data_IF_624602725938
#
_entry.id   IF_624602725938
#
_cell.length_a   1.000
_cell.length_b   1.000
_cell.length_c   1.000
_cell.angle_alpha   90.00
_cell.angle_beta   90.00
_cell.angle_gamma   90.00
#
_symmetry.space_group_name_H-M   'P 1'
#
loop_
_entity.id
_entity.type
_entity.pdbx_description
1 polymer ?
#
# COMPACT_ATOMS: atom_id res chain seq x y z
N UNK A 1 -24.86 -2.99 0.67
CA UNK A 1 -25.72 -1.61 -0.04
C UNK A 1 -24.94 -0.84 0.03
N UNK A 2 -24.09 -0.69 -1.23
CA UNK A 2 -23.29 0.38 -1.23
C UNK A 2 -23.94 1.72 -1.22
N UNK A 3 -24.22 2.82 -0.94
CA UNK A 3 -24.61 4.13 -0.33
C UNK A 3 -24.11 5.01 -1.91
N UNK A 4 -24.36 5.40 -2.86
CA UNK A 4 -24.03 6.17 -3.24
C UNK A 4 -23.66 7.67 -2.84
N UNK A 5 -22.72 7.85 -2.00
CA UNK A 5 -22.46 8.97 -1.36
C UNK A 5 -20.77 9.54 -0.99
N UNK A 6 -20.27 10.61 -0.97
CA UNK A 6 -19.34 10.71 -0.77
C UNK A 6 -18.66 10.88 0.43
N UNK A 7 -17.81 9.59 0.04
CA UNK A 7 -17.01 9.29 1.49
C UNK A 7 -16.40 10.12 2.38
N UNK A 8 -16.68 10.90 3.51
CA UNK A 8 -15.70 11.65 4.03
C UNK A 8 -14.91 10.73 5.16
N UNK A 9 -13.71 12.12 4.79
CA UNK A 9 -12.56 11.02 5.85
C UNK A 9 -13.28 10.68 7.14
N UNK A 10 -13.96 11.08 7.70
CA UNK A 10 -14.73 10.23 8.76
C UNK A 10 -15.94 9.08 8.88
N UNK A 11 -15.93 8.98 7.65
CA UNK A 11 -16.73 7.71 7.18
C UNK A 11 -15.45 6.31 6.55
N UNK A 12 -14.37 6.72 6.15
CA UNK A 12 -13.54 5.96 5.75
C UNK A 12 -12.44 5.34 7.08
N UNK A 13 -12.25 6.21 8.01
CA UNK A 13 -11.24 5.62 9.28
C UNK A 13 -13.02 5.17 10.15
N UNK A 14 -14.12 4.87 9.90
CA UNK A 14 -15.54 4.64 11.10
C UNK A 14 -15.87 3.42 10.98
N UNK A 15 -15.61 2.46 10.90
CA UNK A 15 -16.67 1.43 11.98
C UNK A 15 -16.65 2.44 12.97
N UNK A 16 -17.83 3.32 13.01
CA UNK A 16 -17.74 4.27 14.42
C UNK A 16 -18.07 3.14 15.52
N UNK A 17 -16.51 2.68 16.02
CA UNK A 17 -16.19 2.00 17.58
C UNK A 17 -16.85 2.93 18.02
N UNK A 18 -17.90 3.04 18.87
CA UNK A 18 -18.41 3.78 19.95
C UNK A 18 -16.95 3.70 20.90
N UNK A 19 -16.97 4.78 21.56
CA UNK A 19 -15.82 4.93 22.20
C UNK A 19 -15.91 4.51 23.02
N UNK A 20 -16.06 3.09 23.04
CA UNK A 20 -15.64 1.99 24.84
C UNK A 20 -14.02 2.62 25.09
N UNK A 21 -13.82 3.47 26.09
CA UNK A 21 -12.17 3.31 26.48
C UNK A 21 -11.44 2.32 26.94
N UNK A 22 -10.55 2.17 26.43
CA UNK A 22 -9.52 0.59 27.00
C UNK A 22 -9.83 -0.42 25.87
N UNK A 23 -9.89 -1.14 24.96
CA UNK A 23 -10.15 -1.78 24.20
C UNK A 23 -8.78 -2.38 23.89
N UNK A 24 -8.76 -4.18 24.16
CA UNK A 24 -7.72 -4.38 23.75
C UNK A 24 -7.21 -4.71 21.91
N UNK A 25 -6.77 -4.09 21.49
CA UNK A 25 -6.74 -4.70 20.13
C UNK A 25 -5.51 -5.59 19.63
N UNK A 26 -5.37 -6.71 19.07
CA UNK A 26 -4.44 -7.45 18.49
C UNK A 26 -4.49 -7.33 16.66
N UNK A 27 -3.06 -7.09 16.59
CA UNK A 27 -2.47 -6.63 16.00
C UNK A 27 -1.51 -7.73 14.73
N UNK A 28 -2.27 -8.53 14.02
CA UNK A 28 -1.20 -9.73 13.26
C UNK A 28 -0.65 -9.11 11.78
N UNK A 29 0.79 -8.93 11.98
CA UNK A 29 1.61 -8.39 11.42
C UNK A 29 2.34 -7.30 11.29
N UNK A 30 3.51 -7.16 11.87
CA UNK A 30 4.19 -6.13 12.59
C UNK A 30 4.75 -4.85 11.35
N UNK A 31 4.47 -5.18 10.17
CA UNK A 31 5.05 -4.60 8.75
C UNK A 31 4.55 -2.86 8.74
N UNK A 32 4.82 -2.23 7.61
CA UNK A 32 4.42 -0.67 8.04
C UNK A 32 3.19 -0.61 7.98
N UNK A 33 2.03 -1.07 7.20
CA UNK A 33 0.53 -0.86 8.25
C UNK A 33 0.25 -1.41 9.46
N UNK A 34 0.61 -2.81 10.08
CA UNK A 34 0.47 -2.62 11.56
C UNK A 34 0.78 -1.90 12.22
N UNK A 35 1.78 -1.49 11.97
CA UNK A 35 2.62 -0.05 13.24
C UNK A 35 1.93 0.92 12.81
N UNK A 36 1.60 1.45 11.73
CA UNK A 36 0.81 2.81 11.74
C UNK A 36 -0.51 2.60 12.38
N UNK A 37 -0.89 1.47 12.10
CA UNK A 37 -2.57 0.96 12.59
C UNK A 37 -2.74 1.23 14.06
N UNK A 38 -1.69 0.58 14.30
CA UNK A 38 -1.40 0.53 16.18
C UNK A 38 -1.13 1.95 16.86
N UNK A 39 -0.24 2.63 15.95
CA UNK A 39 -0.19 4.18 16.56
C UNK A 39 -1.26 4.90 16.25
N UNK A 40 -1.90 5.21 15.53
CA UNK A 40 -3.27 5.66 15.23
C UNK A 40 -4.73 4.93 16.26
N UNK A 41 -4.10 3.71 16.55
CA UNK A 41 -4.84 3.32 18.13
C UNK A 41 -4.59 3.29 18.87
N UNK A 42 -3.85 3.21 19.59
CA UNK A 42 -3.23 4.05 20.81
C UNK A 42 -3.13 5.57 20.90
N UNK A 43 -3.38 6.54 20.00
CA UNK A 43 -3.67 7.93 19.82
C UNK A 43 -5.09 8.19 20.09
N UNK A 44 -5.76 6.99 19.96
CA UNK A 44 -7.52 7.06 20.45
C UNK A 44 -7.69 6.17 21.84
N UNK A 45 -6.38 5.80 22.40
CA UNK A 45 -6.93 5.10 23.82
C UNK A 45 -7.30 3.40 23.94
N UNK A 46 -6.44 3.22 22.50
CA UNK A 46 -6.74 1.52 22.72
C UNK A 46 -5.39 0.69 23.14
N UNK A 47 -5.65 -0.04 24.35
CA UNK A 47 -4.16 -1.15 24.33
C UNK A 47 -3.83 -1.69 23.17
N UNK A 48 -2.78 -1.29 22.45
CA UNK A 48 -2.08 -2.23 21.41
C UNK A 48 -1.21 -3.44 21.69
N UNK A 49 -1.95 -4.28 20.80
CA UNK A 49 -0.59 -5.89 21.20
C UNK A 49 -0.37 -5.92 20.19
N UNK A 50 1.02 -5.68 19.05
CA UNK A 50 1.61 -6.29 17.81
C UNK A 50 2.14 -7.97 17.88
N UNK A 51 1.84 -8.50 16.49
CA UNK A 51 2.30 -10.19 16.61
C UNK A 51 2.73 -10.06 15.46
N UNK A 52 4.20 -10.63 15.43
CA UNK A 52 4.53 -11.19 14.29
C UNK A 52 5.58 -12.25 14.23
N UNK A 53 6.01 -12.88 13.60
CA UNK A 53 6.82 -14.40 13.38
C UNK A 53 8.29 -13.67 13.58
N UNK A 54 8.30 -12.57 12.74
CA UNK A 54 10.01 -12.35 12.69
C UNK A 54 10.64 -11.39 13.76
N UNK A 55 11.69 -10.60 14.05
CA UNK A 55 12.14 -9.67 14.49
C UNK A 55 11.98 -8.61 13.80
N UNK A 56 11.32 -7.61 14.45
CA UNK A 56 11.23 -6.16 13.49
C UNK A 56 12.43 -6.02 12.58
N UNK A 57 11.77 -5.75 11.49
CA UNK A 57 12.82 -5.16 10.14
C UNK A 57 13.27 -6.51 9.59
N UNK A 58 13.31 -7.49 9.92
CA UNK A 58 13.53 -8.54 8.91
C UNK A 58 13.68 -9.14 7.73
N UNK A 59 12.08 -9.14 7.53
CA UNK A 59 11.61 -9.75 6.65
C UNK A 59 10.42 -9.39 6.10
N UNK A 60 9.74 -8.29 6.51
CA UNK A 60 8.33 -7.49 6.18
C UNK A 60 9.20 -6.81 4.92
N UNK A 61 7.81 -6.82 3.65
CA UNK A 61 8.31 -5.72 2.60
C UNK A 61 8.32 -4.29 2.70
N UNK A 62 7.65 -4.10 4.22
CA UNK A 62 8.08 -2.74 4.49
C UNK A 62 9.76 -2.41 4.76
N UNK A 63 10.62 -3.01 5.13
CA UNK A 63 11.87 -3.10 5.35
C UNK A 63 12.80 -3.08 3.87
N UNK A 64 12.13 -3.27 2.79
CA UNK A 64 13.01 -3.46 1.46
C UNK A 64 12.01 -2.82 0.38
N UNK A 65 11.44 -2.15 0.66
CA UNK A 65 10.33 -1.65 -0.63
C UNK A 65 11.26 -0.05 -1.46
N UNK A 66 10.43 0.30 -2.63
CA UNK A 66 11.22 1.21 -3.60
C UNK A 66 10.93 2.14 -2.91
N UNK A 67 10.60 2.50 -1.54
CA UNK A 67 11.06 3.74 -0.69
C UNK A 67 9.60 4.91 -1.38
N UNK A 68 8.54 4.51 -1.89
CA UNK A 68 8.18 5.99 -2.81
C UNK A 68 6.46 5.87 -1.85
N UNK A 69 6.31 7.39 -1.48
CA UNK A 69 5.46 7.72 -0.77
C UNK A 69 4.38 8.42 -2.16
N UNK A 70 3.51 7.13 -2.70
CA UNK A 70 2.81 7.68 -4.27
C UNK A 70 1.23 8.01 -4.64
N UNK A 71 0.72 8.90 -4.34
CA UNK A 71 -0.69 9.29 -3.86
C UNK A 71 -0.96 9.49 -5.23
N UNK A 72 -0.59 9.28 -5.93
CA UNK A 72 -0.63 8.95 -7.75
C UNK A 72 -1.23 7.67 -7.73
N UNK A 73 -0.64 6.72 -7.18
CA UNK A 73 -0.54 5.12 -7.40
C UNK A 73 -1.95 4.87 -7.61
N UNK A 74 -2.96 5.45 -8.40
CA UNK A 74 -4.31 4.92 -8.36
C UNK A 74 -4.59 4.13 -9.33
N UNK A 75 -3.90 4.32 -10.87
CA UNK A 75 -4.35 3.58 -11.84
C UNK A 75 -3.98 2.14 -11.57
N UNK A 76 -4.46 1.24 -11.68
CA UNK A 76 -4.06 -0.33 -11.94
C UNK A 76 -3.60 -1.28 -12.62
N UNK A 77 -3.19 -2.57 -12.76
CA UNK A 77 -2.24 -2.64 -13.55
C UNK A 77 -3.25 -3.18 -14.83
N UNK A 78 -4.25 -3.38 -14.48
CA UNK A 78 -5.61 -4.26 -15.30
C UNK A 78 -6.35 -2.98 -16.92
N UNK A 79 -5.22 -2.69 -16.77
CA UNK A 79 -5.63 -1.80 -17.66
C UNK A 79 -5.94 -2.86 -19.39
N UNK A 80 -6.82 -2.25 -20.03
CA UNK A 80 -7.78 -2.50 -21.32
C UNK A 80 -6.89 -2.67 -22.20
N UNK A 81 -5.11 -2.27 -22.84
CA UNK A 81 -4.50 -2.49 -23.28
C UNK A 81 -2.99 -3.44 -22.78
N UNK A 82 -3.04 -3.56 -22.02
CA UNK A 82 -1.93 -4.78 -21.00
C UNK A 82 -2.17 -6.02 -21.75
N UNK A 83 -3.19 -6.43 -22.25
CA UNK A 83 -3.12 -7.67 -22.90
C UNK A 83 -2.58 -7.85 -23.93
N UNK A 84 -2.34 -6.97 -24.77
CA UNK A 84 -1.84 -6.89 -26.23
C UNK A 84 -0.25 -6.53 -25.79
N UNK A 85 0.14 -6.45 -24.72
CA UNK A 85 1.45 -5.72 -24.16
C UNK A 85 2.91 -7.23 -23.43
N UNK A 86 1.22 -8.07 -23.06
CA UNK A 86 1.68 -9.36 -22.72
C UNK A 86 2.62 -10.44 -23.49
N UNK A 87 2.46 -10.70 -24.54
CA UNK A 87 3.61 -11.65 -25.51
C UNK A 87 4.52 -11.31 -25.71
N UNK A 88 4.89 -9.76 -25.73
CA UNK A 88 6.33 -8.98 -25.97
C UNK A 88 7.03 -8.59 -25.00
N UNK A 89 6.30 -8.71 -24.08
CA UNK A 89 6.73 -8.67 -22.50
C UNK A 89 7.57 -9.86 -22.03
N UNK A 90 6.78 -11.04 -22.78
CA UNK A 90 7.07 -12.33 -22.14
C UNK A 90 8.48 -12.85 -22.93
N UNK A 91 8.92 -11.97 -24.24
CA UNK A 91 9.73 -12.94 -25.12
C UNK A 91 11.06 -12.15 -24.82
N UNK A 92 10.42 -10.95 -24.07
CA UNK A 92 11.67 -9.84 -23.54
C UNK A 92 12.78 -10.48 -22.74
N UNK A 93 13.92 -10.52 -22.54
CA UNK A 93 14.86 -11.35 -21.62
C UNK A 93 14.99 -9.74 -20.41
N UNK A 94 14.82 -8.76 -20.65
CA UNK A 94 14.57 -7.72 -19.60
C UNK A 94 13.27 -7.23 -19.85
N UNK A 95 12.38 -7.82 -19.80
CA UNK A 95 10.81 -7.06 -19.37
C UNK A 95 10.70 -7.21 -18.38
N UNK A 96 9.37 -6.80 -17.94
CA UNK A 96 8.69 -6.44 -16.71
C UNK A 96 8.24 -7.95 -16.20
N UNK A 97 7.61 -8.70 -16.96
CA UNK A 97 7.04 -9.97 -16.88
C UNK A 97 7.82 -11.09 -16.82
N UNK A 98 8.20 -11.82 -15.84
CA UNK A 98 8.69 -13.25 -15.94
C UNK A 98 7.46 -13.99 -15.14
N UNK A 99 7.46 -15.32 -15.60
CA UNK A 99 6.50 -16.19 -15.20
C UNK A 99 7.60 -17.52 -14.94
N UNK A 100 7.31 -18.01 -13.55
CA UNK A 100 7.45 -19.30 -13.24
C UNK A 100 6.42 -20.44 -13.68
N UNK A 101 7.02 -20.92 -14.87
CA UNK A 101 6.14 -21.50 -15.71
C UNK A 101 5.62 -23.08 -14.97
N UNK A 102 6.01 -23.68 -13.98
CA UNK A 102 5.79 -24.74 -13.50
C UNK A 102 4.67 -24.43 -12.46
N UNK A 103 4.37 -22.84 -11.69
CA UNK A 103 3.32 -22.53 -10.98
C UNK A 103 1.99 -22.02 -11.87
N UNK A 104 2.09 -21.46 -13.16
CA UNK A 104 1.26 -20.63 -14.36
C UNK A 104 -0.03 -21.69 -14.08
N UNK A 105 -0.30 -23.09 -13.73
CA UNK A 105 -1.40 -24.19 -13.77
C UNK A 105 -2.41 -23.67 -12.59
N UNK A 106 -1.17 -23.19 -11.63
CA UNK A 106 -1.84 -22.53 -10.07
C UNK A 106 -2.44 -21.36 -10.02
N UNK A 107 -1.99 -20.50 -11.13
CA UNK A 107 -2.75 -19.23 -11.43
C UNK A 107 -3.55 -18.73 -12.04
N UNK A 108 -4.12 -20.03 -13.42
CA UNK A 108 -5.03 -19.90 -14.10
C UNK A 108 -6.42 -19.04 -13.51
N UNK A 109 -7.06 -19.82 -12.48
CA UNK A 109 -7.87 -18.68 -12.17
C UNK A 109 -7.67 -17.68 -11.71
N UNK A 110 -6.52 -17.24 -11.19
CA UNK A 110 -6.45 -15.56 -11.16
C UNK A 110 -6.32 -14.58 -12.26
N UNK A 111 -5.66 -15.24 -13.44
CA UNK A 111 -5.27 -14.99 -15.01
C UNK A 111 -6.59 -14.85 -15.27
N UNK A 112 -7.81 -15.38 -15.03
CA UNK A 112 -8.85 -15.61 -15.81
C UNK A 112 -9.95 -14.51 -15.17
N UNK A 113 -9.82 -13.94 -13.56
CA UNK A 113 -10.19 -13.11 -12.90
C UNK A 113 -9.52 -11.61 -13.37
N UNK A 114 -8.27 -11.56 -13.47
CA UNK A 114 -8.13 -10.50 -13.99
C UNK A 114 -8.08 -9.87 -15.47
N UNK A 115 -8.29 -11.05 -16.41
CA UNK A 115 -8.48 -10.54 -17.32
C UNK A 115 -10.08 -9.80 -17.97
N UNK A 116 -11.17 -10.83 -17.29
CA UNK A 116 -12.21 -10.26 -16.40
C UNK A 116 -12.46 -8.85 -16.23
N UNK A 117 -11.87 -8.45 -15.42
CA UNK A 117 -11.51 -6.99 -15.00
C UNK A 117 -10.80 -6.04 -15.55
N UNK A 118 -9.96 -7.05 -17.00
CA UNK A 118 -9.24 -5.47 -18.23
C UNK A 118 -10.54 -5.22 -18.90
N UNK A 119 -10.94 -4.20 -18.25
CA UNK A 119 -11.98 -3.35 -18.90
C UNK A 119 -11.82 -1.87 -18.52
N UNK A 120 -11.97 -0.90 -19.14
CA UNK A 120 -11.84 0.64 -19.02
C UNK A 120 -13.10 0.69 -17.67
N UNK A 121 -14.26 0.36 -17.81
CA UNK A 121 -15.22 0.67 -16.49
C UNK A 121 -14.74 -0.25 -15.63
N UNK A 122 -14.08 -1.13 -15.33
CA UNK A 122 -13.56 -1.61 -14.00
C UNK A 122 -12.16 -1.18 -13.47
N UNK A 123 -11.22 -0.83 -14.80
CA UNK A 123 -10.16 0.73 -14.22
C UNK A 123 -10.89 1.44 -13.63
N UNK A 124 -11.45 2.22 -14.52
CA UNK A 124 -12.27 3.50 -13.96
C UNK A 124 -12.86 3.33 -12.13
N UNK A 125 -13.52 2.38 -12.02
CA UNK A 125 -13.84 2.30 -10.75
C UNK A 125 -12.98 1.57 -10.02
N UNK A 126 -11.76 1.24 -10.13
CA UNK A 126 -10.55 0.84 -9.23
C UNK A 126 -9.68 2.13 -8.83
N UNK A 127 -9.62 3.13 -9.63
CA UNK A 127 -9.07 3.80 -9.71
C UNK A 127 -9.05 5.02 -8.97
N UNK A 128 -10.57 5.16 -9.17
CA UNK A 128 -11.84 6.08 -8.48
C UNK A 128 -11.52 6.03 -6.80
N UNK A 129 -11.68 4.17 -6.12
CA UNK A 129 -11.24 4.35 -4.88
C UNK A 129 -10.44 4.19 -4.58
N UNK A 130 -9.11 3.59 -5.27
CA UNK A 130 -7.81 3.77 -4.92
C UNK A 130 -7.16 4.94 -4.92
N UNK A 131 -7.80 6.29 -5.77
CA UNK A 131 -6.96 6.96 -5.32
C UNK A 131 -8.18 8.37 -4.14
N UNK A 132 -9.09 7.80 -3.57
CA UNK A 132 -9.55 8.01 -2.02
C UNK A 132 -8.55 7.81 -0.79
N UNK A 133 -8.00 6.66 -1.32
CA UNK A 133 -7.62 6.09 -0.36
C UNK A 133 -6.24 6.46 -0.44
N UNK A 134 -5.70 7.00 -1.15
CA UNK A 134 -4.35 7.19 -0.96
C UNK A 134 -3.88 8.43 -0.98
N UNK A 135 -5.29 9.66 -1.29
CA UNK A 135 -5.33 10.75 -1.05
C UNK A 135 -4.89 11.09 0.35
N UNK A 136 -5.73 10.20 1.61
CA UNK A 136 -5.54 10.66 2.87
C UNK A 136 -4.00 9.47 3.20
N UNK A 137 -3.31 9.53 2.45
CA UNK A 137 -2.18 8.23 2.92
C UNK A 137 -1.45 9.46 3.42
N UNK A 138 -1.15 10.68 2.47
CA UNK A 138 0.26 11.49 2.64
C UNK A 138 -0.16 12.16 4.52
N UNK A 139 -1.46 12.96 4.98
CA UNK A 139 -1.60 13.56 5.41
C UNK A 139 -1.45 12.95 6.79
N UNK A 140 -1.87 11.39 6.15
CA UNK A 140 -2.04 10.24 7.98
C UNK A 140 -0.12 9.78 7.93
N UNK A 141 0.50 9.51 7.20
CA UNK A 141 2.06 10.23 7.85
C UNK A 141 2.46 11.22 8.05
N UNK A 142 2.13 12.35 7.56
CA UNK A 142 2.84 13.79 8.06
C UNK A 142 2.08 14.08 9.63
N UNK A 143 1.02 13.07 10.27
CA UNK A 143 0.94 13.24 11.34
C UNK A 143 1.62 12.36 12.18
N UNK A 144 1.93 10.77 11.73
CA UNK A 144 3.05 10.01 12.66
C UNK A 144 4.73 10.83 12.66
N UNK A 145 4.72 11.27 11.08
CA UNK A 145 6.20 11.79 11.16
C UNK A 145 6.33 13.11 11.98
N UNK A 146 5.34 14.16 12.12
CA UNK A 146 5.27 14.64 13.26
C UNK A 146 6.14 14.51 14.59
N UNK A 147 5.89 13.00 15.25
CA UNK A 147 6.26 12.84 16.32
C UNK A 147 8.10 11.98 15.89
N UNK A 148 8.25 11.74 14.80
CA UNK A 148 9.88 11.09 14.65
C UNK A 148 10.90 12.21 13.83
N UNK A 149 11.94 12.08 14.28
CA UNK A 149 12.97 12.64 13.40
C UNK A 149 13.39 11.77 12.05
N UNK A 150 12.89 12.64 11.45
CA UNK A 150 12.97 12.31 9.81
C UNK A 150 14.60 12.83 9.23
N UNK A 151 15.00 13.81 9.57
CA UNK A 151 16.41 14.41 9.22
C UNK A 151 17.14 13.39 8.09
N UNK A 152 17.04 13.71 6.99
CA UNK A 152 17.57 13.01 5.72
C UNK A 152 17.08 11.70 5.62
N UNK A 153 15.85 11.64 6.22
CA UNK A 153 15.14 10.24 5.43
C UNK A 153 14.45 10.06 4.80
N UNK A 154 13.28 11.32 4.69
CA UNK A 154 12.38 11.52 3.56
C UNK A 154 13.00 12.74 2.61
N UNK A 155 12.56 12.45 1.52
CA UNK A 155 12.75 13.78 0.34
C UNK A 155 11.37 14.14 -0.45
N UNK A 156 11.04 15.33 -0.31
CA UNK A 156 9.89 16.10 -0.96
C UNK A 156 10.07 16.79 -1.96
N UNK A 157 10.86 15.78 -3.14
CA UNK A 157 11.19 16.48 -4.68
C UNK A 157 10.37 16.12 -5.61
N UNK A 158 9.21 15.54 -4.99
CA UNK A 158 8.66 15.18 -6.58
C UNK A 158 8.97 13.70 -6.54
N UNK A 159 8.07 13.21 -7.94
CA UNK A 159 8.54 11.78 -8.55
C UNK A 159 7.77 11.66 -9.81
N UNK A 160 9.22 11.62 -10.86
CA UNK A 160 8.88 12.00 -12.42
C UNK A 160 8.38 10.50 -12.87
N UNK A 161 7.72 10.29 -13.66
CA UNK A 161 7.93 9.51 -14.94
C UNK A 161 8.01 9.67 -16.23
N UNK A 162 8.79 9.13 -16.86
CA UNK A 162 9.30 9.22 -18.36
C UNK A 162 8.63 8.63 -19.31
N UNK A 163 8.41 8.44 -20.51
CA UNK A 163 8.26 7.44 -21.49
C UNK A 163 9.32 7.77 -22.45
N UNK A 164 10.08 6.63 -22.94
CA UNK A 164 11.40 6.32 -24.19
C UNK A 164 10.26 5.76 -25.45
N UNK A 165 9.43 5.73 -25.64
CA UNK A 165 8.13 5.15 -26.51
C UNK A 165 7.78 6.80 -27.34
N UNK A 166 7.22 6.37 -28.18
CA UNK A 166 6.79 7.62 -29.57
C UNK A 166 5.55 7.82 -29.28
N UNK A 167 4.92 5.91 -28.93
CA UNK A 167 3.69 5.64 -28.95
C UNK A 167 2.93 6.07 -27.47
N UNK A 168 2.21 7.09 -27.39
CA UNK A 168 2.07 7.38 -26.01
C UNK A 168 0.68 7.36 -25.49
N UNK A 169 0.24 6.27 -26.03
CA UNK A 169 -1.31 5.85 -26.18
C UNK A 169 -1.82 4.99 -24.55
N UNK A 170 -0.81 4.97 -24.22
CA UNK A 170 -0.69 4.03 -23.04
C UNK A 170 -0.64 5.40 -21.88
N UNK A 171 -0.22 6.23 -22.03
CA UNK A 171 0.37 7.44 -21.17
C UNK A 171 -0.81 8.23 -21.34
N UNK A 172 -1.72 8.63 -22.46
CA UNK A 172 -2.94 9.29 -22.79
C UNK A 172 -4.14 8.64 -22.17
N UNK A 173 -4.46 7.75 -21.75
CA UNK A 173 -5.48 6.91 -20.93
C UNK A 173 -4.93 7.02 -19.55
N UNK A 174 -3.98 6.68 -19.42
CA UNK A 174 -4.09 7.19 -17.95
C UNK A 174 -3.99 8.40 -17.63
N UNK A 175 -3.23 9.66 -18.22
CA UNK A 175 -3.62 11.06 -18.02
C UNK A 175 -4.71 11.44 -17.38
N UNK A 176 -5.92 10.83 -18.99
CA UNK A 176 -7.03 10.95 -18.71
C UNK A 176 -7.78 10.61 -17.58
N UNK A 177 -7.59 9.38 -17.09
CA UNK A 177 -8.42 8.64 -16.08
C UNK A 177 -7.80 9.75 -14.35
N UNK A 178 -6.50 10.25 -14.67
CA UNK A 178 -6.38 10.64 -13.45
C UNK A 178 -6.91 12.18 -13.62
N UNK A 179 -7.05 13.01 -14.65
CA UNK A 179 -8.06 14.21 -14.56
C UNK A 179 -9.48 13.96 -13.95
N UNK A 180 -10.08 12.52 -14.87
CA UNK A 180 -11.66 12.38 -14.28
C UNK A 180 -11.77 11.87 -13.03
N UNK A 181 -10.55 11.25 -11.98
CA UNK A 181 -10.50 11.21 -10.67
C UNK A 181 -9.60 12.44 -10.09
N UNK A 182 -9.68 13.32 -10.58
CA UNK A 182 -9.07 14.89 -9.53
C UNK A 182 -7.43 14.64 -9.30
N UNK A 183 -7.30 13.49 -9.61
CA UNK A 183 -5.39 13.11 -9.27
C UNK A 183 -4.65 14.26 -9.97
N UNK A 184 -3.87 15.41 -9.07
CA UNK A 184 -2.88 15.88 -9.52
C UNK A 184 -1.78 15.75 -10.19
N UNK A 185 -1.50 16.07 -11.49
CA UNK A 185 -0.34 15.59 -12.21
C UNK A 185 -0.25 16.98 -13.37
N UNK A 186 1.55 17.11 -13.52
CA UNK A 186 2.12 17.87 -14.44
C UNK A 186 2.47 17.06 -15.92
N UNK A 187 2.04 17.52 -16.88
CA UNK A 187 2.60 17.04 -18.05
C UNK A 187 3.66 17.72 -18.05
N UNK A 188 4.95 16.77 -18.87
CA UNK A 188 6.61 17.46 -19.07
C UNK A 188 6.30 17.09 -20.47
N UNK A 189 7.20 17.96 -21.31
CA UNK A 189 7.47 17.78 -22.43
C UNK A 189 9.49 17.57 -22.58
N UNK A 190 10.03 17.26 -23.62
CA UNK A 190 11.27 16.71 -23.22
C UNK A 190 12.19 17.97 -23.25
N UNK A 191 12.26 19.59 -22.86
CA UNK A 191 12.92 20.29 -22.80
C UNK A 191 12.84 20.21 -21.00
N UNK A 192 11.73 20.22 -20.22
CA UNK A 192 10.82 20.46 -19.01
C UNK A 192 11.45 18.92 -18.36
N UNK A 193 11.29 18.02 -19.00
CA UNK A 193 12.30 16.69 -18.33
C UNK A 193 13.56 17.09 -17.96
N UNK A 194 14.22 17.99 -18.76
CA UNK A 194 15.92 17.90 -18.91
C UNK A 194 16.42 18.95 -17.95
N UNK A 195 15.29 20.00 -17.90
CA UNK A 195 15.55 20.98 -17.11
C UNK A 195 15.33 20.37 -16.01
N UNK A 196 14.83 19.47 -15.36
CA UNK A 196 14.40 18.71 -13.99
C UNK A 196 15.72 17.98 -13.83
N UNK A 197 15.97 16.88 -14.54
CA UNK A 197 17.39 16.28 -14.51
C UNK A 197 18.05 16.14 -15.89
N UNK A 198 18.88 16.89 -15.74
CA UNK A 198 19.97 17.05 -16.93
C UNK A 198 20.83 15.74 -16.90
N UNK A 199 21.11 15.64 -16.07
CA UNK A 199 21.95 13.96 -16.87
C UNK A 199 21.06 12.50 -16.99
N UNK A 200 19.93 12.78 -16.97
CA UNK A 200 19.08 11.80 -18.39
C UNK A 200 19.33 11.80 -19.20
N UNK A 201 20.08 10.51 -20.36
CA UNK A 201 19.93 10.55 -21.72
C UNK A 201 18.68 10.89 -22.02
N UNK A 202 18.61 12.14 -23.08
CA UNK A 202 17.86 12.55 -24.00
C UNK A 202 17.02 11.25 -24.80
N UNK A 203 16.75 9.96 -24.58
CA UNK A 203 15.61 9.22 -25.25
C UNK A 203 14.25 9.00 -25.26
N UNK A 204 14.07 10.07 -23.87
CA UNK A 204 12.39 10.22 -23.64
C UNK A 204 11.78 11.20 -24.53
N UNK A 205 10.41 11.09 -24.57
CA UNK A 205 9.41 11.52 -25.59
C UNK A 205 8.63 12.74 -24.62
N UNK A 206 8.11 12.22 -23.57
CA UNK A 206 7.32 12.93 -22.85
C UNK A 206 7.38 11.99 -21.12
N UNK A 207 7.27 12.96 -19.90
CA UNK A 207 7.04 12.82 -18.75
C UNK A 207 5.83 13.28 -18.52
N UNK A 208 5.69 13.02 -16.93
CA UNK A 208 4.80 13.19 -15.79
C UNK A 208 5.07 13.51 -14.11
N UNK A 209 4.87 14.69 -13.98
CA UNK A 209 5.71 14.85 -12.89
C UNK A 209 4.44 14.52 -11.54
N UNK A 210 5.10 14.31 -10.79
CA UNK A 210 4.15 14.23 -9.17
C UNK A 210 4.32 14.78 -8.19
N UNK A 211 4.24 16.50 -7.99
CA UNK A 211 4.78 17.38 -7.02
C UNK A 211 4.53 16.45 -5.60
N UNK A 212 3.35 15.97 -5.55
CA UNK A 212 3.37 15.84 -3.96
C UNK A 212 3.96 14.14 -3.57
N UNK A 213 4.62 13.50 -4.52
CA UNK A 213 5.16 12.41 -4.12
C UNK A 213 6.08 12.81 -3.46
N UNK A 214 6.66 11.58 -2.53
CA UNK A 214 7.89 11.69 -1.70
C UNK A 214 8.61 10.53 -1.63
N UNK A 215 9.89 10.35 -1.46
CA UNK A 215 10.51 9.21 -1.41
C UNK A 215 11.52 9.19 -0.30
N UNK A 216 11.84 7.96 0.18
CA UNK A 216 12.66 7.50 1.32
C UNK A 216 13.85 6.72 0.57
N UNK A 217 15.36 6.99 1.16
CA UNK A 217 16.37 6.35 0.44
C UNK A 217 16.22 4.28 1.33
N UNK A 218 15.63 5.05 2.39
CA UNK A 218 15.80 3.81 3.85
C UNK A 218 14.45 3.78 4.35
N UNK A 219 13.48 2.41 3.32
CA UNK A 219 12.11 2.49 4.16
C UNK A 219 11.87 1.95 5.60
N UNK A 220 13.04 0.87 5.54
CA UNK A 220 12.99 0.07 7.07
C UNK A 220 13.57 0.67 7.71
N UNK A 221 14.48 2.04 7.84
CA UNK A 221 14.89 2.79 9.18
C UNK A 221 13.76 3.93 9.70
N UNK A 222 12.50 3.95 8.48
CA UNK A 222 11.30 5.03 8.66
C UNK A 222 10.60 4.12 9.49
N UNK A 223 10.27 2.71 8.51
CA UNK A 223 9.56 1.84 9.50
C UNK A 223 9.95 1.30 11.02
N UNK A 224 11.44 1.06 11.72
CA UNK A 224 11.62 0.92 12.44
C UNK A 224 12.21 2.07 13.60
N UNK A 225 11.86 3.66 13.29
CA UNK A 225 11.57 4.40 13.87
C UNK A 225 9.73 4.64 14.10
N UNK A 226 8.86 4.49 13.46
CA UNK A 226 7.58 4.31 13.89
C UNK A 226 7.63 3.12 14.74
N UNK A 227 7.86 1.96 14.73
CA UNK A 227 7.79 0.57 15.21
C UNK A 227 8.36 1.16 16.79
N UNK A 228 9.24 1.69 16.95
CA UNK A 228 10.22 2.29 18.22
C UNK A 228 9.48 3.17 19.18
N UNK A 229 8.52 4.24 18.33
CA UNK A 229 7.50 4.95 18.63
C UNK A 229 6.70 4.62 19.24
N UNK A 230 5.58 2.83 18.76
CA UNK A 230 4.70 2.36 18.73
C UNK A 230 5.22 1.99 20.36
N UNK A 231 6.67 1.55 20.87
CA UNK A 231 6.84 1.06 22.01
C UNK A 231 7.05 1.53 22.65
N UNK A 232 7.96 3.12 22.51
CA UNK A 232 7.51 4.24 23.79
C UNK A 232 6.55 4.59 24.18
N UNK A 233 5.33 4.64 23.49
CA UNK A 233 3.74 4.76 24.19
C UNK A 233 3.29 3.81 24.45
N UNK A 234 3.90 2.54 24.89
CA UNK A 234 3.11 1.23 25.67
C UNK A 234 2.64 0.59 24.83
N UNK A 235 3.14 1.07 23.73
CA UNK A 235 2.42 -0.68 22.67
C UNK A 235 3.09 -1.45 23.14
N UNK A 236 2.90 -3.12 22.70
CA UNK A 236 3.19 -4.86 23.12
C UNK A 236 3.54 -4.98 22.28
N UNK A 237 4.85 -5.95 21.68
CA UNK A 237 4.87 -6.65 20.98
C UNK A 237 5.39 -7.86 21.09
N UNK A 238 5.26 -9.00 20.54
CA UNK A 238 5.16 -10.61 20.51
C UNK A 238 5.57 -10.60 19.26
N UNK A 239 6.80 -11.37 19.42
CA UNK A 239 7.41 -12.49 18.38
C UNK A 239 6.97 -13.73 18.29
N UNK A 240 6.15 -13.79 18.06
CA UNK A 240 5.22 -15.37 17.96
C UNK A 240 4.55 -15.41 16.26
N UNK A 241 4.35 -16.54 15.56
CA UNK A 241 3.88 -16.71 15.00
C UNK A 241 2.16 -16.91 15.21
N UNK A 242 1.34 -16.47 14.30
CA UNK A 242 0.20 -16.80 14.78
C UNK A 242 -0.70 -17.48 13.91
N UNK A 243 -1.09 -18.89 14.12
CA UNK A 243 -1.37 -20.21 13.44
C UNK A 243 -2.70 -19.91 12.63
N UNK A 244 -4.09 -19.53 14.07
CA UNK A 244 -5.23 -19.13 13.71
C UNK A 244 -5.82 -18.20 14.45
N UNK A 245 -6.95 -17.61 14.26
CA UNK A 245 -7.36 -16.98 14.97
C UNK A 245 -9.00 -17.21 15.17
N UNK A 246 -9.74 -17.46 16.11
CA UNK A 246 -10.97 -18.02 16.37
C UNK A 246 -11.74 -16.90 16.89
N UNK A 247 -13.05 -17.05 16.59
CA UNK A 247 -14.19 -16.33 17.70
C UNK A 247 -15.15 -17.15 18.51
N UNK A 248 -14.79 -16.71 19.76
CA UNK A 248 -15.57 -17.19 20.39
C UNK A 248 -17.02 -16.35 20.74
N UNK A 249 -17.73 -16.79 21.16
CA UNK A 249 -19.31 -16.17 21.72
C UNK A 249 -19.00 -14.78 22.04
N UNK A 250 -18.02 -14.28 22.83
CA UNK A 250 -17.83 -13.22 23.58
C UNK A 250 -16.49 -12.16 22.85
N UNK A 251 -15.01 -13.05 22.57
CA UNK A 251 -14.21 -11.91 22.41
C UNK A 251 -13.32 -13.19 21.12
N UNK A 252 -12.85 -12.63 19.95
CA UNK A 252 -11.93 -13.00 19.33
C UNK A 252 -10.26 -12.97 20.14
N UNK A 253 -9.96 -14.50 19.33
CA UNK A 253 -8.81 -15.30 20.13
C UNK A 253 -7.70 -15.44 19.07
N UNK A 254 -6.14 -15.07 19.76
CA UNK A 254 -4.97 -15.14 18.69
C UNK A 254 -4.48 -16.22 19.29
N UNK A 255 -4.49 -17.29 18.71
CA UNK A 255 -3.78 -18.50 18.58
C UNK A 255 -2.09 -18.47 17.93
N UNK A 256 -1.54 -18.78 18.66
CA UNK A 256 -0.09 -18.65 18.58
C UNK A 256 0.67 -20.26 18.61
N UNK A 257 1.69 -20.65 18.36
CA UNK A 257 2.52 -21.81 18.55
C UNK A 257 2.39 -22.12 20.23
N UNK A 258 2.62 -20.92 21.40
CA UNK A 258 2.55 -21.28 22.39
C UNK A 258 1.68 -21.02 23.27
N UNK A 259 0.86 -20.51 23.30
CA UNK A 259 -0.40 -19.46 23.96
C UNK A 259 -1.30 -18.90 22.95
N UNK A 260 -2.70 -18.53 24.23
CA UNK A 260 -3.75 -18.28 23.52
C UNK A 260 -4.02 -16.61 24.10
N UNK A 261 -4.40 -15.68 23.35
CA UNK A 261 -4.54 -14.66 23.69
C UNK A 261 -5.94 -13.76 23.78
N UNK A 262 -6.54 -12.96 24.49
CA UNK A 262 -7.96 -12.57 23.96
C UNK A 262 -8.17 -11.53 23.44
N UNK A 263 -8.77 -10.69 23.10
CA UNK A 263 -8.82 -9.03 22.66
C UNK A 263 -10.15 -9.04 22.44
N UNK A 264 -10.58 -8.21 22.12
CA UNK A 264 -11.75 -6.73 22.08
C UNK A 264 -11.98 -6.97 20.41
N UNK A 265 -10.95 -6.54 20.00
CA UNK A 265 -10.52 -6.43 18.58
C UNK A 265 -9.24 -7.30 17.72
N UNK A 266 -9.52 -7.77 16.88
CA UNK A 266 -8.36 -8.29 15.99
C UNK A 266 -8.25 -7.46 14.57
N UNK A 267 -6.80 -6.77 14.17
CA UNK A 267 -6.91 -6.38 13.04
C UNK A 267 -6.18 -7.23 12.37
N UNK A 268 -5.82 -7.73 10.91
CA UNK A 268 -5.12 -8.51 10.11
C UNK A 268 -4.26 -7.74 9.05
N UNK A 269 -2.89 -7.43 9.08
CA UNK A 269 -2.11 -6.84 8.55
C UNK A 269 -1.00 -7.51 8.02
N UNK A 270 -0.76 -9.09 8.01
CA UNK A 270 0.38 -9.97 7.68
C UNK A 270 0.74 -9.69 6.08
N UNK A 271 0.01 -8.27 5.12
CA UNK A 271 0.27 -8.42 4.06
C UNK A 271 -0.14 -9.23 2.81
N UNK A 272 0.79 -9.92 2.19
CA UNK A 272 0.26 -11.12 0.92
C UNK A 272 0.37 -12.33 1.91
N UNK A 273 0.40 -12.78 3.05
CA UNK A 273 -0.20 -13.76 3.86
C UNK A 273 -1.48 -13.73 4.56
N UNK A 274 -2.05 -12.82 4.72
CA UNK A 274 -3.38 -12.66 5.92
C UNK A 274 -4.36 -13.72 5.40
N UNK A 275 -4.41 -13.48 4.02
CA UNK A 275 -5.23 -14.61 3.42
C UNK A 275 -4.90 -16.19 3.84
N UNK A 276 -4.29 -16.77 4.47
CA UNK A 276 -3.90 -17.98 5.25
C UNK A 276 -4.81 -17.63 6.65
N UNK A 277 -4.99 -16.56 7.57
CA UNK A 277 -5.49 -16.45 8.34
C UNK A 277 -7.02 -15.67 8.37
N UNK A 278 -7.53 -15.81 6.96
CA UNK A 278 -8.61 -15.34 6.66
C UNK A 278 -9.19 -16.41 6.22
N UNK A 279 -8.76 -17.89 5.10
CA UNK A 279 -9.16 -19.00 4.86
C UNK A 279 -10.25 -19.73 5.93
N UNK A 280 -9.68 -19.73 7.29
CA UNK A 280 -10.18 -20.22 8.20
C UNK A 280 -11.11 -19.74 9.14
N UNK A 281 -11.91 -18.68 8.96
CA UNK A 281 -12.44 -17.85 9.09
C UNK A 281 -13.47 -17.26 8.09
#
# INVERSE_FOLDING_TARGET
ELVDGNISLDDLVIIKLEMEKNLKIGIVGAGIQGVCSALFLQKKGYEVTLFDRDEPGSSAASYGNAGHFSPYASIPLNRPDILLDVPAMLLSSTGPLALKWNYVPKMIPWFLKFIKNCSKKNMMHTAKYMHQILDIALPAYDELFEEIDLSGLVENKGIMYIWNDQNLKSRELETSIRNEIGAEQQLLNKKEIHDLEPNIKKIYHAGVFYKKARHTRNPGKIWLKLFNLFLSKGGKFKKSNVETINFSEEKPIIKTTENSFNFDKILISCGAFSKILTDEI
#
